data_IF_769815417299
#
_entry.id   IF_769815417299
#
_cell.length_a   1.000
_cell.length_b   1.000
_cell.length_c   1.000
_cell.angle_alpha   90.00
_cell.angle_beta   90.00
_cell.angle_gamma   90.00
#
_symmetry.space_group_name_H-M   'P 1'
#
loop_
_entity.id
_entity.type
_entity.pdbx_description
1 polymer ?
#
# COMPACT_ATOMS: atom_id res chain seq x y z
N UNK A 1 8.28 -1.19 1.44
CA UNK A 1 9.12 -0.14 2.38
C UNK A 1 8.20 1.63 2.40
N UNK A 2 8.77 2.13 1.55
CA UNK A 2 7.83 3.65 1.35
C UNK A 2 6.41 3.88 1.61
N UNK A 3 5.75 2.64 1.13
CA UNK A 3 4.03 2.99 1.54
C UNK A 3 4.50 2.91 3.38
N UNK A 4 5.06 1.55 3.76
CA UNK A 4 4.65 1.43 5.08
C UNK A 4 5.54 2.62 6.22
N UNK A 5 6.42 3.42 5.49
CA UNK A 5 7.43 4.50 5.93
C UNK A 5 6.05 6.11 5.62
N UNK A 6 5.07 6.04 5.02
CA UNK A 6 4.46 6.90 5.07
C UNK A 6 3.05 6.89 5.54
N UNK A 7 2.66 5.48 6.07
CA UNK A 7 1.30 5.50 6.96
C UNK A 7 1.82 5.62 7.77
N UNK A 8 0.46 6.89 8.71
CA UNK A 8 0.54 7.27 9.73
C UNK A 8 -0.54 6.99 10.96
N UNK A 9 -0.33 5.85 11.52
CA UNK A 9 -1.44 5.11 12.21
C UNK A 9 -1.83 5.24 13.57
N UNK A 10 -1.91 6.57 13.67
CA UNK A 10 -2.44 7.30 14.87
C UNK A 10 -3.82 7.38 14.99
N UNK A 11 -4.31 7.40 16.24
CA UNK A 11 -5.36 6.62 16.62
C UNK A 11 -6.17 5.51 16.29
N UNK A 12 -5.76 4.44 15.36
CA UNK A 12 -6.33 3.06 14.85
C UNK A 12 -6.62 2.16 15.32
N UNK A 13 -7.36 1.46 15.62
CA UNK A 13 -7.51 0.35 16.64
C UNK A 13 -7.63 -1.23 15.64
N UNK A 14 -8.09 -1.32 14.37
CA UNK A 14 -8.09 -2.08 13.27
C UNK A 14 -7.35 -2.20 11.75
N UNK A 15 -6.40 -2.78 11.78
CA UNK A 15 -5.82 -2.73 10.19
C UNK A 15 -6.19 -3.78 9.09
N UNK A 16 -6.35 -3.72 8.04
CA UNK A 16 -5.94 -4.67 7.03
C UNK A 16 -5.13 -4.36 6.08
N UNK A 17 -4.08 -5.51 5.81
CA UNK A 17 -3.46 -5.65 4.76
C UNK A 17 -3.70 -6.43 4.04
N UNK A 18 -3.99 -5.55 2.44
CA UNK A 18 -4.30 -6.72 1.53
C UNK A 18 -3.15 -6.50 0.58
N UNK A 19 -2.98 -7.97 0.14
CA UNK A 19 -1.49 -8.18 -0.58
C UNK A 19 -0.54 -8.27 0.27
N UNK A 20 -0.38 -8.84 1.34
CA UNK A 20 0.68 -8.97 2.33
C UNK A 20 1.67 -9.12 1.69
N UNK A 21 1.78 -10.30 1.25
CA UNK A 21 3.54 -10.87 0.62
C UNK A 21 3.75 -11.54 2.04
N UNK A 22 4.91 -10.94 2.64
CA UNK A 22 5.66 -12.01 3.45
C UNK A 22 5.40 -11.23 4.61
N UNK A 23 4.39 -10.15 4.84
CA UNK A 23 3.98 -9.38 5.99
C UNK A 23 4.76 -7.99 6.53
N UNK A 24 5.99 -7.77 5.47
CA UNK A 24 6.52 -6.98 5.57
C UNK A 24 6.19 -5.39 6.05
N UNK A 25 5.10 -4.83 5.14
CA UNK A 25 4.06 -3.62 5.19
C UNK A 25 3.42 -3.56 6.66
N UNK A 26 2.56 -4.81 7.09
CA UNK A 26 2.37 -4.83 8.52
C UNK A 26 3.20 -5.17 9.70
N UNK A 27 4.36 -5.77 9.64
CA UNK A 27 5.13 -5.35 10.79
C UNK A 27 5.69 -3.72 10.71
N UNK A 28 5.52 -2.96 9.57
CA UNK A 28 6.57 -1.21 9.62
C UNK A 28 5.05 -0.42 10.21
N UNK A 29 3.64 -1.30 9.99
CA UNK A 29 2.84 -0.71 11.08
C UNK A 29 2.24 -1.08 12.24
N UNK A 30 2.61 -1.68 12.44
CA UNK A 30 2.84 -2.41 13.82
C UNK A 30 3.65 -1.97 14.49
N UNK A 31 4.71 -1.66 14.16
CA UNK A 31 5.95 -0.88 14.83
C UNK A 31 5.83 0.26 15.60
N UNK A 32 4.71 1.18 14.44
CA UNK A 32 4.54 2.24 14.52
C UNK A 32 3.52 2.41 15.99
N UNK A 33 2.37 1.54 15.69
CA UNK A 33 1.31 1.21 16.77
C UNK A 33 1.55 -0.42 17.06
N UNK A 34 1.53 -0.94 18.28
CA UNK A 34 1.91 -2.24 17.85
C UNK A 34 0.21 -2.65 18.48
N UNK A 35 -0.77 -1.43 19.10
CA UNK A 35 -1.97 -2.09 19.53
C UNK A 35 -3.08 -2.46 18.98
N UNK A 36 -2.54 -2.29 17.35
CA UNK A 36 -3.17 -2.29 16.27
C UNK A 36 -3.89 -4.05 15.97
N UNK A 37 -4.82 -4.33 16.19
CA UNK A 37 -5.53 -5.96 15.56
C UNK A 37 -5.36 -5.30 14.49
N UNK A 38 -4.62 -6.12 13.92
CA UNK A 38 -4.48 -6.20 12.34
C UNK A 38 -4.77 -7.55 11.87
N UNK A 39 -5.12 -7.58 10.39
CA UNK A 39 -5.18 -8.96 9.51
C UNK A 39 -4.88 -8.83 8.04
N UNK A 40 -4.10 -9.83 7.57
CA UNK A 40 -3.55 -9.68 6.45
C UNK A 40 -4.26 -10.82 5.31
N UNK A 41 -4.05 -10.18 4.64
CA UNK A 41 -4.99 -11.37 3.27
C UNK A 41 -4.04 -11.43 2.50
N UNK A 42 -3.52 -12.32 2.22
CA UNK A 42 -2.47 -12.91 0.69
C UNK A 42 -3.05 -14.25 -0.20
N UNK A 43 -3.30 -14.67 -1.48
CA UNK A 43 -3.65 -15.14 -1.91
C UNK A 43 -2.97 -16.56 -2.35
N UNK A 44 -1.52 -16.09 -2.53
CA UNK A 44 -0.42 -17.12 -2.61
C UNK A 44 -0.05 -17.66 -1.24
N UNK A 45 -0.46 -19.43 -0.99
CA UNK A 45 -0.66 -20.03 0.10
C UNK A 45 0.96 -20.39 0.83
N UNK A 46 2.34 -19.78 -0.04
CA UNK A 46 4.02 -19.97 0.49
C UNK A 46 3.73 -18.57 1.03
N UNK A 47 3.58 -17.69 0.03
CA UNK A 47 3.90 -16.48 1.10
C UNK A 47 2.68 -15.62 1.79
N UNK A 48 1.83 -16.43 2.14
CA UNK A 48 0.90 -16.37 3.21
C UNK A 48 1.29 -17.14 4.45
N UNK A 49 2.33 -18.19 4.32
CA UNK A 49 3.12 -19.17 5.44
C UNK A 49 4.01 -18.30 5.82
N UNK A 50 4.60 -18.15 5.01
CA UNK A 50 6.15 -16.92 5.22
C UNK A 50 5.61 -15.86 6.42
N UNK A 51 4.01 -14.92 5.97
CA UNK A 51 3.79 -14.29 6.43
C UNK A 51 3.78 -14.71 8.06
N UNK A 52 3.10 -15.47 8.33
CA UNK A 52 2.56 -15.96 9.35
C UNK A 52 3.52 -16.31 10.64
N UNK A 53 4.94 -16.74 9.70
CA UNK A 53 6.28 -17.14 10.40
C UNK A 53 6.95 -16.08 10.65
N UNK A 54 6.73 -14.64 9.97
CA UNK A 54 7.15 -13.73 9.90
C UNK A 54 6.60 -12.74 11.39
N UNK A 55 4.81 -13.19 11.32
CA UNK A 55 4.80 -12.79 12.52
C UNK A 55 4.71 -13.22 13.92
N UNK A 56 4.64 -14.62 13.81
CA UNK A 56 5.21 -15.45 15.46
C UNK A 56 6.56 -15.04 15.48
N UNK A 57 7.46 -14.73 14.93
CA UNK A 57 8.95 -14.37 14.99
C UNK A 57 9.11 -12.84 15.69
N UNK A 58 8.12 -12.34 14.89
CA UNK A 58 8.06 -10.52 15.60
C UNK A 58 7.52 -10.30 17.00
N UNK A 59 7.93 -10.15 18.03
CA UNK A 59 6.78 -9.74 18.88
C UNK A 59 6.07 -8.38 18.57
N UNK A 60 5.97 -7.91 17.62
CA UNK A 60 5.44 -6.97 16.88
C UNK A 60 4.15 -7.58 16.45
N UNK A 61 4.09 -8.64 15.84
CA UNK A 61 3.36 -9.49 15.09
C UNK A 61 2.20 -10.61 15.79
N UNK A 62 2.91 -10.50 17.13
CA UNK A 62 1.70 -11.09 18.41
C UNK A 62 0.33 -11.23 18.23
N UNK A 63 -0.44 -11.71 17.93
CA UNK A 63 -2.07 -11.20 17.78
C UNK A 63 -2.57 -10.62 16.36
N UNK A 64 -1.38 -10.32 15.10
CA UNK A 64 -1.95 -10.19 13.83
C UNK A 64 -2.36 -11.70 13.51
N UNK A 65 -3.36 -11.50 12.32
CA UNK A 65 -4.44 -12.65 11.73
C UNK A 65 -3.49 -12.82 10.23
N UNK A 66 -3.30 -13.87 9.88
CA UNK A 66 -2.88 -13.65 8.16
C UNK A 66 -4.44 -15.15 7.83
N UNK A 67 -4.77 -14.41 6.55
CA UNK A 67 -5.59 -15.42 5.63
C UNK A 67 -5.34 -15.70 4.19
N UNK A 68 -5.05 -16.56 4.63
CA UNK A 68 -4.84 -17.15 2.77
C UNK A 68 -5.71 -17.54 2.15
N UNK A 69 -6.15 -16.49 1.63
CA UNK A 69 -7.43 -16.20 -0.06
C UNK A 69 -7.44 -15.25 -0.50
N UNK A 70 -8.02 -15.24 -1.61
CA UNK A 70 -8.70 -14.51 -2.29
C UNK A 70 -8.85 -13.25 -1.63
N UNK A 71 -8.58 -12.07 -1.90
CA UNK A 71 -9.27 -10.70 -1.29
C UNK A 71 -10.83 -10.82 -1.71
N UNK A 72 -10.91 -11.32 -2.77
CA UNK A 72 -12.36 -11.08 -3.43
C UNK A 72 -13.50 -11.98 -2.74
N UNK A 73 -12.62 -12.87 -1.83
CA UNK A 73 -13.34 -13.94 -1.32
C UNK A 73 -13.85 -13.86 0.26
N UNK A 74 -12.65 -13.02 0.76
CA UNK A 74 -12.72 -12.63 1.77
C UNK A 74 -13.42 -12.01 2.93
N UNK A 75 -14.35 -12.51 3.61
CA UNK A 75 -15.45 -12.18 4.12
C UNK A 75 -15.20 -11.55 5.78
N UNK A 76 -15.86 -10.43 5.93
CA UNK A 76 -16.00 -10.37 7.74
C UNK A 76 -16.96 -9.48 7.83
N UNK A 77 -17.95 -9.31 8.82
CA UNK A 77 -18.15 -7.99 9.61
C UNK A 77 -17.76 -6.86 10.02
N UNK A 78 -16.76 -6.85 10.34
CA UNK A 78 -15.87 -6.51 10.92
C UNK A 78 -15.53 -4.66 10.01
N UNK A 79 -15.33 -3.88 10.04
CA UNK A 79 -14.25 -2.40 9.12
C UNK A 79 -13.82 -2.23 9.87
N UNK A 80 -12.79 -1.40 9.17
CA UNK A 80 -10.93 -1.58 9.52
C UNK A 80 -10.85 0.28 9.43
N UNK A 81 -9.96 0.46 10.19
CA UNK A 81 -10.05 2.05 10.60
C UNK A 81 -8.83 2.57 9.47
N UNK A 82 -7.53 1.78 9.44
CA UNK A 82 -6.51 1.69 8.30
C UNK A 82 -7.12 0.41 7.40
N UNK A 83 -6.76 0.74 6.23
CA UNK A 83 -6.49 -0.34 4.95
C UNK A 83 -5.58 -0.20 4.36
N UNK A 84 -4.20 -0.97 4.21
CA UNK A 84 -3.47 -1.02 3.24
C UNK A 84 -2.84 -1.71 2.31
N UNK A 85 -2.72 -1.10 0.82
CA UNK A 85 -2.12 -2.05 -0.08
C UNK A 85 -1.32 -2.07 -1.29
N UNK A 86 -0.08 -2.73 -1.63
CA UNK A 86 1.12 -2.76 -2.61
C UNK A 86 0.37 -3.81 -3.80
N UNK A 87 -0.89 -3.48 -4.25
CA UNK A 87 -1.74 -4.47 -5.28
C UNK A 87 -0.59 -4.83 -6.51
N UNK A 88 -0.75 -5.67 -7.10
CA UNK A 88 -0.26 -5.88 -8.29
C UNK A 88 -1.04 -5.34 -9.38
N UNK A 89 0.43 -4.61 -9.92
CA UNK A 89 0.62 -3.67 -11.41
C UNK A 89 0.32 -3.91 -12.22
N UNK A 90 0.32 -4.96 -12.49
CA UNK A 90 0.52 -5.79 -14.01
C UNK A 90 -0.43 -7.84 -13.88
N UNK A 91 -1.73 -7.57 -14.35
CA UNK A 91 -2.38 -8.39 -14.65
C UNK A 91 -2.03 -9.07 -15.08
N UNK A 92 -1.10 -10.49 -15.09
CA UNK A 92 -0.53 -11.28 -15.85
C UNK A 92 -0.30 -11.33 -17.51
N UNK A 93 -2.42 -10.67 -18.07
CA UNK A 93 -2.21 -10.28 -19.46
C UNK A 93 -1.48 -9.71 -20.45
N UNK A 94 0.12 -8.67 -19.75
CA UNK A 94 0.66 -8.22 -20.27
C UNK A 94 1.78 -9.13 -21.02
N UNK A 95 2.26 -9.82 -19.91
CA UNK A 95 3.51 -10.60 -20.15
C UNK A 95 3.42 -12.14 -21.23
N UNK A 96 2.23 -12.35 -21.97
CA UNK A 96 2.17 -13.54 -22.48
C UNK A 96 2.05 -13.10 -23.65
N UNK A 97 1.53 -12.18 -24.12
CA UNK A 97 1.46 -11.25 -25.73
C UNK A 97 0.54 -11.61 -26.20
N UNK A 98 -0.29 -12.32 -25.13
CA UNK A 98 -2.18 -13.10 -25.95
C UNK A 98 -3.26 -12.16 -25.85
N UNK A 99 -2.90 -11.20 -24.56
CA UNK A 99 -4.37 -10.02 -24.90
C UNK A 99 -3.79 -8.74 -25.79
N UNK A 100 -4.68 -8.30 -26.28
CA UNK A 100 -4.74 -7.18 -27.12
C UNK A 100 -4.70 -6.02 -26.11
N UNK A 101 -3.95 -4.75 -26.17
CA UNK A 101 -3.33 -3.58 -25.18
C UNK A 101 -5.27 -2.90 -24.57
N UNK A 102 -6.06 -3.19 -25.30
CA UNK A 102 -7.27 -2.60 -24.97
C UNK A 102 -7.70 -3.63 -24.26
N UNK A 103 -7.81 -4.54 -24.57
CA UNK A 103 -8.60 -5.49 -23.52
C UNK A 103 -7.82 -5.80 -22.01
N UNK A 104 -6.36 -5.68 -22.19
CA UNK A 104 -5.56 -5.77 -20.90
C UNK A 104 -6.44 -4.71 -19.92
N UNK A 105 -6.32 -3.56 -20.40
CA UNK A 105 -6.79 -2.15 -19.73
C UNK A 105 -8.41 -2.10 -19.54
N UNK A 106 -9.08 -2.92 -20.14
CA UNK A 106 -10.43 -3.09 -19.70
C UNK A 106 -10.16 -4.34 -18.57
N UNK A 107 -9.69 -5.32 -18.41
CA UNK A 107 -9.59 -6.22 -17.48
C UNK A 107 -8.84 -5.43 -15.86
N UNK A 108 -8.10 -4.87 -16.34
CA UNK A 108 -7.37 -3.99 -15.37
C UNK A 108 -7.69 -2.89 -14.97
N UNK A 109 -9.16 -2.09 -15.81
CA UNK A 109 -9.90 -1.47 -15.00
C UNK A 109 -11.31 -2.19 -14.05
N UNK A 110 -11.77 -3.39 -14.69
CA UNK A 110 -12.69 -4.12 -13.80
C UNK A 110 -12.42 -4.48 -12.44
N UNK A 111 -10.98 -5.00 -12.54
CA UNK A 111 -10.43 -5.56 -11.28
C UNK A 111 -9.94 -4.20 -10.53
N UNK A 112 -9.67 -3.42 -10.51
CA UNK A 112 -9.75 -2.18 -9.98
C UNK A 112 -10.79 -1.34 -9.43
N UNK A 113 -11.73 -1.44 -9.96
CA UNK A 113 -13.01 -0.81 -9.40
C UNK A 113 -13.36 -1.91 -8.49
N UNK A 114 -13.58 -3.52 -8.60
CA UNK A 114 -14.09 -4.36 -8.13
C UNK A 114 -13.12 -4.15 -6.63
N UNK A 115 -12.24 -3.71 -6.64
CA UNK A 115 -11.11 -3.79 -5.59
C UNK A 115 -11.39 -2.47 -4.69
N UNK A 116 -11.70 -1.50 -5.45
CA UNK A 116 -11.85 -0.25 -4.65
C UNK A 116 -13.13 -0.69 -4.00
N UNK A 117 -14.23 -1.12 -4.84
CA UNK A 117 -15.32 -0.93 -4.50
C UNK A 117 -14.74 -1.82 -2.91
N UNK A 118 -14.80 -3.13 -3.47
CA UNK A 118 -14.77 -3.83 -1.85
C UNK A 118 -14.26 -3.09 -0.74
N UNK A 119 -12.91 -2.67 -0.47
CA UNK A 119 -12.14 -1.91 -0.06
C UNK A 119 -12.82 -1.03 0.96
N UNK A 120 -13.95 0.16 -0.29
CA UNK A 120 -14.48 0.81 0.70
C UNK A 120 -15.79 0.19 2.00
N UNK A 121 -16.09 -0.86 1.55
CA UNK A 121 -16.89 -1.59 1.93
C UNK A 121 -16.44 -2.19 3.02
N UNK A 122 -15.13 -2.06 3.53
CA UNK A 122 -14.68 -2.91 4.48
C UNK A 122 -13.75 -2.05 5.27
N UNK A 123 -13.86 -0.95 4.54
CA UNK A 123 -13.40 0.80 5.37
C UNK A 123 -14.40 1.46 6.78
N UNK A 124 -13.95 1.71 7.65
CA UNK A 124 -14.84 2.29 8.79
C UNK A 124 -15.27 3.56 8.28
N UNK A 125 -15.94 4.43 8.81
CA UNK A 125 -16.23 5.63 8.35
C UNK A 125 -15.49 6.89 8.19
N UNK A 126 -14.63 6.85 9.34
CA UNK A 126 -13.57 7.81 9.53
C UNK A 126 -11.99 6.75 9.22
N UNK A 127 -11.77 5.88 8.30
CA UNK A 127 -11.01 5.01 7.75
C UNK A 127 -9.98 5.59 7.10
N UNK A 128 -8.96 5.29 6.37
CA UNK A 128 -8.03 5.62 6.00
C UNK A 128 -7.64 4.55 4.58
N UNK A 129 -7.72 4.50 3.80
CA UNK A 129 -7.29 3.71 2.73
C UNK A 129 -5.50 4.22 2.26
N UNK A 130 -4.36 3.14 2.28
CA UNK A 130 -3.24 3.63 1.56
C UNK A 130 -2.55 2.48 0.62
N UNK A 131 -2.51 3.43 -0.59
CA UNK A 131 -2.17 2.46 -1.36
C UNK A 131 -0.77 2.83 -2.24
N UNK A 132 -0.13 2.35 -2.91
CA UNK A 132 1.10 2.90 -3.96
C UNK A 132 0.75 1.88 -5.24
N UNK A 133 1.15 3.11 -6.27
CA UNK A 133 0.91 2.69 -7.76
C UNK A 133 1.96 3.02 -8.33
N UNK A 134 1.86 2.51 -9.74
CA UNK A 134 2.71 3.19 -10.54
C UNK A 134 2.38 4.96 -11.00
N UNK A 135 3.79 5.51 -11.35
CA UNK A 135 2.95 7.08 -11.60
C UNK A 135 2.33 6.87 -12.66
N UNK A 136 2.33 6.50 -13.78
CA UNK A 136 1.60 6.39 -14.94
C UNK A 136 0.35 6.31 -14.96
N UNK A 137 -0.48 5.43 -13.62
CA UNK A 137 -1.58 5.53 -13.25
C UNK A 137 -2.34 6.52 -12.58
N UNK A 138 -1.81 7.67 -11.86
CA UNK A 138 -2.39 8.61 -10.77
C UNK A 138 -3.09 8.99 -11.06
N UNK A 139 -3.73 9.46 -12.54
CA UNK A 139 -5.13 10.30 -12.69
C UNK A 139 -6.21 8.97 -12.70
N UNK A 140 -5.32 7.98 -13.67
CA UNK A 140 -6.75 6.80 -13.76
C UNK A 140 -7.38 6.46 -12.26
N UNK A 141 -5.98 5.97 -11.51
CA UNK A 141 -6.45 5.42 -10.11
C UNK A 141 -7.66 6.32 -8.95
N UNK A 142 -6.85 7.45 -9.16
CA UNK A 142 -7.86 8.21 -8.47
C UNK A 142 -9.38 8.48 -9.14
N UNK A 143 -8.99 9.12 -10.26
CA UNK A 143 -10.82 9.39 -10.99
C UNK A 143 -11.21 8.33 -10.52
N UNK A 144 -10.73 6.49 -11.12
CA UNK A 144 -11.49 5.52 -10.33
C UNK A 144 -12.02 5.09 -9.08
N UNK A 145 -11.38 5.67 -7.59
CA UNK A 145 -11.21 5.69 -6.46
C UNK A 145 -12.99 6.40 -6.18
N UNK A 146 -12.77 7.94 -6.88
CA UNK A 146 -14.05 8.52 -6.62
C UNK A 146 -15.10 8.25 -7.31
N UNK A 147 -15.02 7.44 -8.03
CA UNK A 147 -16.50 6.83 -8.66
C UNK A 147 -17.04 5.83 -7.69
N UNK A 148 -15.92 4.72 -6.87
CA UNK A 148 -16.32 4.20 -5.70
C UNK A 148 -16.51 5.16 -4.17
N UNK A 149 -16.68 6.70 -4.46
CA UNK A 149 -16.72 7.27 -3.13
C UNK A 149 -15.31 7.29 -2.12
N UNK A 150 -14.62 7.05 -2.55
CA UNK A 150 -13.15 6.99 -2.16
C UNK A 150 -12.23 8.32 -3.01
N UNK A 151 -11.94 9.40 -1.71
CA UNK A 151 -11.43 10.75 -2.62
C UNK A 151 -10.21 10.84 -1.42
N UNK A 152 -8.96 11.11 -2.67
CA UNK A 152 -8.07 11.57 -2.07
C UNK A 152 -7.66 13.03 -1.05
N UNK A 153 -6.96 12.55 -0.19
CA UNK A 153 -6.90 13.24 0.71
C UNK A 153 -5.41 13.64 0.85
N UNK A 154 -4.19 12.72 0.79
CA UNK A 154 -3.03 12.96 0.41
C UNK A 154 -2.69 12.24 -0.40
N UNK A 155 -1.58 13.01 -1.24
CA UNK A 155 -0.77 11.91 -2.82
C UNK A 155 0.70 12.64 -2.74
N UNK A 156 1.53 11.48 -2.25
CA UNK A 156 3.04 12.00 -2.10
C UNK A 156 3.33 10.81 -3.56
N UNK A 157 3.75 11.93 -4.49
CA UNK A 157 4.58 11.17 -5.94
C UNK A 157 6.16 11.56 -5.37
N UNK A 158 6.79 9.89 -5.98
CA UNK A 158 7.71 9.61 -5.98
C UNK A 158 8.78 9.41 -6.81
N UNK A 159 9.77 10.43 -6.97
CA UNK A 159 10.66 9.99 -7.67
C UNK A 159 12.37 9.09 -6.78
N UNK A 160 12.25 8.56 -8.66
CA UNK A 160 13.46 8.06 -8.30
C UNK A 160 14.30 8.76 -8.36
N UNK A 161 14.78 9.76 -9.01
CA UNK A 161 15.56 10.94 -9.32
C UNK A 161 14.46 12.07 -9.64
N UNK A 162 15.53 13.31 -9.35
CA UNK A 162 15.07 14.13 -10.29
C UNK A 162 14.68 14.23 -11.93
N UNK A 163 15.68 13.52 -12.48
CA UNK A 163 15.67 12.79 -13.75
C UNK A 163 14.63 12.26 -14.42
N UNK A 164 14.16 11.33 -13.44
CA UNK A 164 13.01 10.42 -13.77
C UNK A 164 12.44 10.22 -12.63
N UNK A 165 11.19 11.35 -12.82
CA UNK A 165 9.91 11.74 -12.48
C UNK A 165 8.96 10.69 -12.17
N UNK A 166 8.05 10.78 -10.74
CA UNK A 166 6.31 10.26 -11.01
C UNK A 166 6.82 8.33 -11.04
N UNK A 167 7.94 7.73 -10.41
CA UNK A 167 7.86 6.55 -10.64
C UNK A 167 6.73 5.97 -9.64
N UNK A 168 6.74 6.30 -8.72
CA UNK A 168 5.49 5.60 -7.82
C UNK A 168 4.51 7.03 -7.23
N UNK A 169 3.13 6.93 -6.68
CA UNK A 169 2.30 7.70 -6.03
C UNK A 169 1.95 6.57 -4.67
N UNK A 170 2.12 7.26 -3.84
CA UNK A 170 1.29 6.90 -2.92
C UNK A 170 0.08 7.96 -2.43
N UNK A 171 -0.95 7.71 -2.54
CA UNK A 171 -2.49 7.89 -1.93
C UNK A 171 -3.10 7.76 -0.56
N UNK A 172 -3.50 8.51 0.15
CA UNK A 172 -4.53 7.92 0.98
C UNK A 172 -5.77 8.79 0.41
N UNK A 173 -6.75 8.05 1.03
CA UNK A 173 -7.89 8.00 0.70
C UNK A 173 -8.72 8.26 1.82
N UNK A 174 -10.41 8.43 1.76
CA UNK A 174 -10.93 8.75 2.94
C UNK A 174 -12.67 8.63 2.45
N UNK A 175 -13.46 8.01 2.90
CA UNK A 175 -15.05 8.54 2.57
C UNK A 175 -15.22 9.86 2.46
N UNK A 176 -14.80 10.68 3.04
CA UNK A 176 -14.67 12.29 3.27
C UNK A 176 -14.48 13.07 2.18
N UNK A 177 -14.65 13.79 1.47
CA UNK A 177 -14.21 14.86 0.26
C UNK A 177 -13.49 16.29 1.08
N UNK A 178 -12.50 16.24 0.76
CA UNK A 178 -11.10 17.49 1.76
C UNK A 178 -10.67 17.87 0.79
N UNK A 179 -9.77 18.92 0.81
CA UNK A 179 -8.44 19.42 -0.24
C UNK A 179 -7.55 18.44 0.13
N UNK A 180 -7.06 18.17 -1.56
CA UNK A 180 -5.58 17.31 -0.98
C UNK A 180 -4.66 17.99 -0.80
N UNK A 181 -3.86 17.05 0.25
CA UNK A 181 -2.48 17.69 0.58
C UNK A 181 -1.42 16.78 -0.18
N UNK A 182 -0.60 17.20 -1.17
CA UNK A 182 0.23 17.10 -2.01
C UNK A 182 1.51 17.27 -1.79
N UNK A 183 2.61 15.69 -1.65
CA UNK A 183 4.23 15.83 -1.29
C UNK A 183 4.54 15.71 -2.61
N UNK A 184 5.86 15.67 -2.32
CA UNK A 184 7.11 15.04 -3.15
C UNK A 184 7.81 14.65 -2.67
N UNK A 185 8.73 13.11 -2.88
CA UNK A 185 9.67 12.73 -2.21
C UNK A 185 10.46 12.30 -3.19
N UNK A 186 11.85 12.87 -3.02
CA UNK A 186 12.86 12.15 -4.17
C UNK A 186 14.12 11.16 -3.43
N UNK A 187 13.92 9.57 -3.93
CA UNK A 187 14.56 8.90 -3.66
C UNK A 187 16.17 8.84 -2.95
N UNK A 188 16.99 9.56 -4.45
CA UNK A 188 18.13 9.81 -4.65
C UNK A 188 18.19 11.27 -5.41
N UNK A 189 19.81 11.61 -4.93
CA UNK A 189 20.30 12.90 -5.43
C UNK A 189 20.98 12.72 -7.02
N UNK A 190 21.30 13.87 -7.73
CA UNK A 190 22.06 13.53 -8.78
C UNK A 190 23.07 12.98 -8.75
N UNK A 191 24.08 12.78 -7.27
CA UNK A 191 25.38 12.00 -7.14
C UNK A 191 24.56 10.53 -7.05
N UNK A 192 23.27 10.17 -6.96
CA UNK A 192 22.83 8.96 -6.55
C UNK A 192 23.11 8.50 -5.49
N UNK A 193 23.01 9.19 -4.24
CA UNK A 193 23.44 9.39 -3.10
C UNK A 193 21.57 9.30 -2.31
N UNK A 194 21.17 8.46 -1.07
CA UNK A 194 20.09 9.19 -0.82
C UNK A 194 19.49 10.43 -0.23
N UNK A 195 18.60 10.66 -0.25
CA UNK A 195 18.43 11.87 -0.22
C UNK A 195 18.24 12.17 1.21
N UNK A 196 17.78 13.49 2.21
CA UNK A 196 18.12 13.61 3.63
C UNK A 196 16.09 13.25 3.64
N UNK A 197 15.74 13.80 3.01
CA UNK A 197 14.60 13.69 2.89
C UNK A 197 13.90 11.89 3.08
N UNK A 198 14.39 11.47 2.48
CA UNK A 198 14.53 9.91 2.16
C UNK A 198 14.51 8.92 3.13
N UNK A 199 16.28 9.42 3.62
CA UNK A 199 16.62 8.54 4.96
C UNK A 199 15.78 9.23 6.21
N UNK A 200 15.47 10.26 6.43
CA UNK A 200 14.93 10.44 7.54
C UNK A 200 13.33 9.71 8.25
N UNK A 201 13.00 9.42 6.21
CA UNK A 201 11.48 8.87 6.49
C UNK A 201 11.90 7.51 6.59
N UNK A 202 12.89 6.23 6.42
CA UNK A 202 12.97 5.41 6.01
C UNK A 202 14.24 4.71 7.70
N UNK A 203 14.58 5.68 7.86
CA UNK A 203 15.47 5.47 8.80
C UNK A 203 15.65 3.99 9.52
N UNK A 204 14.72 3.93 10.26
CA UNK A 204 14.08 3.05 11.23
C UNK A 204 13.77 1.83 10.79
N UNK A 205 13.58 1.40 9.37
CA UNK A 205 13.95 0.65 8.44
C UNK A 205 14.42 -0.49 7.88
N UNK A 206 15.71 0.47 8.47
CA UNK A 206 16.98 0.05 7.38
C UNK A 206 18.00 -0.46 8.11
N UNK A 207 18.52 -1.64 8.22
CA UNK A 207 19.70 -2.45 8.86
C UNK A 207 20.92 -1.81 8.71
N UNK A 208 21.37 -0.93 8.47
CA UNK A 208 22.62 -0.13 7.80
C UNK A 208 21.86 1.28 8.08
N UNK A 209 23.21 2.39 8.56
CA UNK A 209 22.71 3.74 8.50
C UNK A 209 23.01 3.64 7.06
N UNK A 210 21.86 4.48 6.60
CA UNK A 210 22.00 5.00 4.69
C UNK A 210 22.70 6.28 4.63
N UNK A 211 23.14 7.13 5.58
CA UNK A 211 23.76 8.52 5.87
C UNK A 211 25.34 7.81 5.61
N UNK A 212 25.88 6.96 5.74
CA UNK A 212 27.08 6.64 5.89
C UNK A 212 27.27 5.78 4.05
N UNK A 213 28.18 6.92 3.26
CA UNK A 213 29.26 6.13 2.89
C UNK A 213 29.80 4.92 2.94
N UNK A 214 29.35 3.77 1.83
CA UNK A 214 30.31 2.70 1.80
C UNK A 214 31.62 2.60 1.04
#
# INVERSE_FOLDING_TARGET
>A
MLLGALIEPMHVTSALDIGAGTGVLSLMVLQKNPAIKLEAIEIHPEAAEECSLNFKNSPLGLGAKVHAIDFFDYQTSVTFDLIFSNPPFYLDGLKSGVVEKDQAKHIDRLWYDRFLAKTKSLLSENGRFYVIVPGNQLDFFADLAKTQGLFVQEQTIIHATKEKPNSRVVFMFSREQKSIKHRELTIRDVNGQYTEEYIFLTKDYHFKDLSKKD
#
